data_IF_751546916136
#
_entry.id   IF_751546916136
#
_cell.length_a   1.000
_cell.length_b   1.000
_cell.length_c   1.000
_cell.angle_alpha   90.00
_cell.angle_beta   90.00
_cell.angle_gamma   90.00
#
_symmetry.space_group_name_H-M   'P 1'
#
loop_
_entity.id
_entity.type
_entity.pdbx_description
1 polymer ?
#
# COMPACT_ATOMS: atom_id res chain seq x y z
N UNK A 1 4.01 -48.27 29.31
CA UNK A 1 3.79 -48.59 30.75
C UNK A 1 2.50 -48.87 31.52
N UNK A 2 2.89 -49.90 32.20
CA UNK A 2 1.77 -50.42 32.74
C UNK A 2 0.70 -49.44 33.74
N UNK A 3 0.07 -49.29 33.89
CA UNK A 3 -1.56 -48.34 35.03
C UNK A 3 -0.66 -48.41 36.04
N UNK A 4 -0.36 -49.39 36.80
CA UNK A 4 -0.03 -49.64 37.84
C UNK A 4 1.31 -49.08 38.61
N UNK A 5 1.96 -48.54 37.30
CA UNK A 5 3.13 -48.21 37.52
C UNK A 5 2.85 -46.29 38.39
N UNK A 6 2.06 -46.05 37.42
CA UNK A 6 1.87 -44.34 37.80
C UNK A 6 1.43 -44.17 39.36
N UNK A 7 0.74 -45.27 39.77
CA UNK A 7 0.03 -44.62 41.14
C UNK A 7 1.30 -44.35 42.52
N UNK A 8 2.70 -45.26 41.90
CA UNK A 8 3.60 -44.42 43.32
C UNK A 8 4.20 -43.32 42.78
N UNK A 9 4.08 -42.79 41.62
CA UNK A 9 4.77 -41.23 41.53
C UNK A 9 3.63 -40.54 41.17
N UNK A 10 2.15 -40.39 41.53
CA UNK A 10 0.99 -39.73 41.05
C UNK A 10 1.51 -38.83 42.17
N UNK A 11 1.33 -37.53 42.40
CA UNK A 11 1.64 -36.03 43.26
C UNK A 11 0.65 -35.14 43.04
N UNK A 12 -0.57 -36.06 42.46
CA UNK A 12 -2.35 -35.13 42.43
C UNK A 12 -2.35 -34.29 41.28
N UNK A 13 -1.12 -34.57 40.38
CA UNK A 13 -1.79 -33.40 39.60
C UNK A 13 -1.30 -34.22 38.12
N UNK A 14 -1.86 -34.46 37.24
CA UNK A 14 -1.87 -35.27 36.02
C UNK A 14 -1.97 -34.18 34.93
N UNK A 15 -0.59 -33.49 34.28
CA UNK A 15 -0.74 -33.14 32.64
C UNK A 15 -0.58 -33.60 31.83
N UNK A 16 -1.78 -33.65 31.03
CA UNK A 16 -2.12 -34.93 29.75
C UNK A 16 -1.45 -33.74 28.55
N UNK A 17 -0.36 -34.31 28.01
CA UNK A 17 0.60 -33.58 27.04
C UNK A 17 0.31 -34.59 25.51
N UNK A 18 -0.80 -34.19 24.80
CA UNK A 18 -0.94 -34.87 23.64
C UNK A 18 -0.38 -34.01 22.54
N UNK A 19 1.27 -35.39 22.34
CA UNK A 19 1.66 -34.51 21.37
C UNK A 19 1.14 -34.76 19.69
N UNK A 20 0.85 -33.45 19.50
CA UNK A 20 -0.36 -33.83 17.85
C UNK A 20 1.08 -33.32 17.15
N UNK A 21 1.97 -33.83 16.56
CA UNK A 21 2.87 -33.62 15.06
C UNK A 21 2.59 -34.25 14.57
N UNK A 22 1.54 -33.99 13.62
CA UNK A 22 2.15 -34.40 12.13
C UNK A 22 2.69 -33.22 11.35
N UNK A 23 4.28 -33.45 11.66
CA UNK A 23 5.13 -32.92 11.49
C UNK A 23 5.67 -32.86 9.69
N UNK A 24 4.56 -32.93 9.05
CA UNK A 24 5.30 -32.82 6.83
C UNK A 24 5.99 -31.34 6.89
N UNK A 25 6.65 -30.73 7.74
CA UNK A 25 7.14 -29.39 7.51
C UNK A 25 8.97 -29.75 7.77
N UNK A 26 9.22 -30.02 6.18
CA UNK A 26 10.87 -30.27 6.13
C UNK A 26 11.52 -29.21 7.02
N UNK A 27 12.52 -29.72 8.08
CA UNK A 27 13.49 -28.62 8.25
C UNK A 27 14.51 -27.57 8.00
N UNK A 28 14.40 -28.09 6.68
CA UNK A 28 15.02 -26.92 6.26
C UNK A 28 14.59 -25.72 5.19
N UNK A 29 13.55 -25.27 5.55
CA UNK A 29 12.67 -24.30 4.92
C UNK A 29 12.23 -22.88 5.29
N UNK A 30 13.37 -23.31 6.66
CA UNK A 30 13.16 -21.75 7.70
C UNK A 30 14.91 -21.45 7.88
N UNK A 31 15.65 -22.35 7.50
CA UNK A 31 17.58 -21.94 7.42
C UNK A 31 17.16 -20.73 6.22
N UNK A 32 17.95 -20.02 6.98
CA UNK A 32 18.97 -18.78 6.63
C UNK A 32 18.30 -17.84 5.61
N UNK A 33 17.20 -17.55 5.61
CA UNK A 33 17.19 -15.33 4.97
C UNK A 33 18.15 -15.06 5.28
N UNK A 34 18.83 -14.20 5.25
CA UNK A 34 19.72 -13.44 5.01
C UNK A 34 18.29 -12.26 5.91
N UNK A 35 19.12 -11.61 6.73
CA UNK A 35 17.96 -10.14 7.42
C UNK A 35 17.52 -9.46 6.51
N UNK A 36 17.72 -9.15 5.41
CA UNK A 36 17.73 -7.97 4.32
C UNK A 36 16.46 -8.55 3.75
N UNK A 37 16.39 -9.96 2.99
CA UNK A 37 15.52 -9.97 2.03
C UNK A 37 14.11 -10.42 2.49
N UNK A 38 14.02 -10.86 3.67
CA UNK A 38 12.75 -11.89 4.35
C UNK A 38 11.26 -11.57 4.30
N UNK A 39 11.42 -9.83 4.05
CA UNK A 39 10.19 -9.10 3.75
C UNK A 39 9.76 -9.04 2.12
N UNK A 40 11.11 -8.94 1.19
CA UNK A 40 10.84 -8.84 -0.31
C UNK A 40 10.35 -10.28 -0.51
N UNK A 41 11.11 -11.17 -0.10
CA UNK A 41 10.44 -12.64 -0.31
C UNK A 41 9.12 -12.84 -0.35
N UNK A 42 8.35 -12.20 0.94
CA UNK A 42 6.92 -12.77 1.62
C UNK A 42 6.38 -11.81 0.20
N UNK A 43 6.64 -10.82 -0.21
CA UNK A 43 5.96 -10.56 -0.88
C UNK A 43 6.06 -11.00 -2.44
N UNK A 44 7.00 -11.20 -3.04
CA UNK A 44 7.28 -11.90 -4.53
C UNK A 44 6.24 -13.18 -4.62
N UNK A 45 6.52 -14.27 -3.12
CA UNK A 45 4.97 -14.92 -3.14
C UNK A 45 3.98 -14.47 -4.15
N UNK A 46 3.44 -13.30 -3.56
CA UNK A 46 2.12 -12.66 -4.07
C UNK A 46 2.56 -11.99 -5.66
N UNK A 47 3.43 -12.27 -6.38
CA UNK A 47 3.48 -11.70 -7.74
C UNK A 47 2.33 -12.06 -8.96
N UNK A 48 1.54 -13.27 -8.73
CA UNK A 48 0.57 -13.55 -9.34
C UNK A 48 -0.66 -12.68 -8.97
N UNK A 49 -1.08 -12.57 -7.91
CA UNK A 49 -1.82 -11.57 -7.93
C UNK A 49 -1.89 -10.02 -7.97
N UNK A 50 -0.44 -9.53 -7.53
CA UNK A 50 -0.15 -8.26 -7.94
C UNK A 50 -0.46 -8.37 -9.76
N UNK A 51 -0.03 -9.58 -10.36
CA UNK A 51 -0.30 -9.13 -12.19
C UNK A 51 -1.92 -9.26 -12.05
N UNK A 52 -2.22 -10.23 -11.78
CA UNK A 52 -4.19 -10.14 -12.24
C UNK A 52 -4.74 -8.50 -11.44
N UNK A 53 -4.14 -7.70 -10.57
CA UNK A 53 -4.60 -6.43 -9.75
C UNK A 53 -3.78 -5.78 -11.27
N UNK A 54 -2.59 -5.94 -11.65
CA UNK A 54 -2.68 -4.88 -12.91
C UNK A 54 -3.12 -5.00 -14.53
N UNK A 55 -3.57 -6.32 -14.68
CA UNK A 55 -4.37 -6.76 -15.73
C UNK A 55 -5.80 -5.93 -15.36
N UNK A 56 -6.23 -6.11 -14.39
CA UNK A 56 -7.68 -5.51 -13.34
C UNK A 56 -7.56 -3.98 -13.96
N UNK A 57 -6.03 -3.24 -13.65
CA UNK A 57 -6.04 -1.96 -13.70
C UNK A 57 -6.42 -1.65 -15.02
N UNK A 58 -5.30 -2.54 -16.20
CA UNK A 58 -5.15 -2.60 -17.50
C UNK A 58 -6.34 -2.38 -18.18
N UNK A 59 -7.56 -3.39 -17.53
CA UNK A 59 -8.76 -3.19 -18.30
C UNK A 59 -9.63 -1.82 -18.33
N UNK A 60 -9.76 -1.68 -16.62
CA UNK A 60 -10.68 -0.35 -15.99
C UNK A 60 -9.83 0.78 -16.66
N UNK A 61 -8.46 1.12 -16.88
CA UNK A 61 -8.10 2.15 -17.62
C UNK A 61 -8.20 2.10 -19.10
N UNK A 62 -8.73 1.11 -19.78
CA UNK A 62 -9.30 1.03 -21.01
C UNK A 62 -10.27 1.31 -21.68
N UNK A 63 -11.76 0.59 -20.49
CA UNK A 63 -12.53 1.47 -20.57
C UNK A 63 -12.89 2.64 -20.11
N UNK A 64 -11.75 3.27 -19.23
CA UNK A 64 -12.08 4.60 -19.22
C UNK A 64 -11.58 5.55 -20.10
N UNK A 65 -10.72 5.28 -21.08
CA UNK A 65 -10.91 5.62 -22.91
C UNK A 65 -12.37 6.17 -23.48
N UNK A 66 -12.95 4.93 -23.69
CA UNK A 66 -14.59 4.77 -24.13
C UNK A 66 -15.00 6.48 -23.60
N UNK A 67 -15.09 6.85 -22.78
CA UNK A 67 -15.52 8.09 -21.92
C UNK A 67 -15.19 9.04 -22.92
N UNK A 68 -13.86 9.50 -22.95
CA UNK A 68 -13.06 10.39 -23.69
C UNK A 68 -13.70 10.52 -25.17
N UNK A 69 -13.43 8.98 -25.62
CA UNK A 69 -13.95 8.81 -26.98
C UNK A 69 -15.46 9.29 -27.27
N UNK A 70 -15.98 8.74 -26.67
CA UNK A 70 -17.69 9.07 -26.19
C UNK A 70 -17.41 10.33 -26.96
N UNK A 71 -17.48 11.34 -26.18
CA UNK A 71 -17.42 12.38 -25.85
C UNK A 71 -16.98 13.34 -27.28
N UNK A 72 -15.67 12.53 -27.92
CA UNK A 72 -15.41 13.17 -28.83
C UNK A 72 -15.95 13.30 -30.08
N UNK A 73 -16.47 11.73 -29.95
CA UNK A 73 -17.72 11.55 -31.09
C UNK A 73 -19.28 12.46 -31.11
N UNK A 74 -19.85 12.18 -29.74
CA UNK A 74 -20.80 13.47 -29.66
C UNK A 74 -20.85 14.91 -30.42
N UNK A 75 -19.57 15.42 -29.47
CA UNK A 75 -19.46 16.69 -30.56
C UNK A 75 -18.73 16.89 -31.52
N UNK A 76 -18.10 15.75 -32.01
CA UNK A 76 -17.83 16.20 -33.54
C UNK A 76 -18.57 15.55 -34.61
N UNK A 77 -19.52 14.43 -34.56
CA UNK A 77 -20.63 13.85 -35.39
C UNK A 77 -22.22 14.54 -34.69
N UNK A 78 -22.55 13.89 -33.60
CA UNK A 78 -24.09 13.83 -33.24
C UNK A 78 -24.51 15.12 -33.32
N UNK A 79 -23.97 16.14 -32.80
CA UNK A 79 -24.13 17.73 -32.39
C UNK A 79 -24.20 18.25 -33.83
N UNK A 80 -23.13 18.29 -34.75
CA UNK A 80 -23.55 18.92 -36.11
C UNK A 80 -24.85 18.21 -36.80
N UNK A 81 -24.82 17.32 -36.63
CA UNK A 81 -25.68 16.54 -37.61
C UNK A 81 -27.26 15.93 -36.98
N UNK A 82 -27.44 16.66 -35.65
CA UNK A 82 -28.63 16.19 -35.22
C UNK A 82 -29.08 15.03 -34.87
N UNK A 83 -27.87 13.95 -34.93
CA UNK A 83 -28.27 12.47 -34.63
C UNK A 83 -28.44 12.22 -33.49
N UNK A 84 -29.72 11.76 -33.61
CA UNK A 84 -29.97 11.16 -31.57
C UNK A 84 -30.03 9.63 -31.51
N UNK A 85 -30.15 9.19 -32.90
CA UNK A 85 -30.31 7.75 -32.87
C UNK A 85 -28.68 7.13 -32.55
N UNK A 86 -27.93 8.08 -33.22
CA UNK A 86 -26.63 7.67 -32.66
C UNK A 86 -25.92 7.68 -31.33
N UNK A 87 -26.79 9.46 -31.27
CA UNK A 87 -26.28 9.24 -29.54
C UNK A 87 -26.54 7.99 -28.16
N UNK A 88 -28.05 7.82 -28.14
CA UNK A 88 -28.77 6.84 -27.80
C UNK A 88 -27.67 5.60 -27.42
N UNK A 89 -27.18 5.14 -28.78
CA UNK A 89 -26.73 3.86 -29.02
C UNK A 89 -25.07 4.08 -28.22
N UNK A 90 -24.54 5.27 -28.56
CA UNK A 90 -23.12 5.39 -28.27
C UNK A 90 -23.07 5.45 -26.32
N UNK A 91 -23.87 6.34 -26.03
CA UNK A 91 -24.75 6.31 -24.69
C UNK A 91 -24.84 5.21 -24.40
N UNK A 92 -25.29 4.20 -24.62
CA UNK A 92 -25.80 3.06 -23.96
C UNK A 92 -24.30 2.29 -23.92
N UNK A 93 -23.46 2.14 -24.51
CA UNK A 93 -22.04 1.30 -24.85
C UNK A 93 -21.39 2.08 -23.58
N UNK A 94 -21.22 3.25 -24.02
CA UNK A 94 -20.31 4.07 -22.85
C UNK A 94 -21.28 3.94 -21.09
N UNK A 95 -22.52 3.55 -21.05
CA UNK A 95 -22.91 3.46 -19.86
C UNK A 95 -22.40 1.94 -19.31
N UNK A 96 -22.16 0.84 -19.91
CA UNK A 96 -22.28 -0.20 -20.37
C UNK A 96 -20.36 -0.61 -19.65
N UNK A 97 -19.95 0.44 -20.71
CA UNK A 97 -18.14 0.29 -20.08
C UNK A 97 -18.11 0.94 -19.03
N UNK A 98 -18.38 2.48 -18.55
CA UNK A 98 -18.26 3.09 -16.98
C UNK A 98 -18.74 1.78 -16.05
N UNK A 99 -20.15 1.25 -16.13
CA UNK A 99 -20.15 0.23 -15.19
C UNK A 99 -19.18 -1.12 -15.26
N UNK A 100 -19.00 -1.82 -16.35
CA UNK A 100 -17.51 -2.48 -16.16
C UNK A 100 -16.54 -2.03 -15.44
N UNK A 101 -16.05 -0.78 -15.89
CA UNK A 101 -14.94 0.03 -14.85
C UNK A 101 -14.99 -0.11 -13.72
N UNK A 102 -16.49 0.21 -13.06
CA UNK A 102 -16.66 0.35 -11.59
C UNK A 102 -16.94 -1.21 -11.08
N UNK A 103 -17.15 -1.91 -11.97
CA UNK A 103 -17.16 -3.67 -10.88
C UNK A 103 -15.61 -3.78 -11.09
N UNK A 104 -14.89 -3.44 -12.53
CA UNK A 104 -12.83 -3.63 -12.18
C UNK A 104 -12.00 -3.40 -11.12
N UNK A 105 -12.69 -1.70 -10.95
CA UNK A 105 -12.29 -0.90 -10.15
C UNK A 105 -12.64 -1.72 -8.44
N UNK A 106 -14.16 -2.05 -8.22
CA UNK A 106 -14.38 -2.92 -6.98
C UNK A 106 -13.48 -4.13 -6.33
N UNK A 107 -13.53 -5.08 -7.75
CA UNK A 107 -12.69 -6.13 -7.92
C UNK A 107 -11.72 -6.17 -7.63
N UNK A 108 -10.77 -4.91 -7.96
CA UNK A 108 -9.29 -5.42 -7.75
C UNK A 108 -9.41 -4.62 -6.05
N UNK A 109 -9.96 -4.02 -6.02
CA UNK A 109 -9.96 -3.48 -4.16
C UNK A 109 -9.51 -4.22 -3.40
N UNK A 110 -10.73 -5.20 -3.81
CA UNK A 110 -11.31 -6.32 -3.01
C UNK A 110 -10.23 -7.92 -2.97
N UNK A 111 -9.45 -7.62 -4.19
CA UNK A 111 -8.40 -8.82 -4.22
C UNK A 111 -6.88 -8.19 -3.42
N UNK A 112 -7.08 -7.09 -3.35
CA UNK A 112 -5.73 -6.26 -2.81
C UNK A 112 -5.98 -6.14 -0.74
N UNK A 113 -7.63 -5.96 -0.81
CA UNK A 113 -7.77 -6.36 0.62
C UNK A 113 -7.96 -7.60 1.09
N UNK A 114 -7.99 -8.65 0.06
CA UNK A 114 -7.59 -9.94 0.57
C UNK A 114 -6.52 -10.11 -0.09
N UNK A 115 -5.64 -9.76 -0.27
CA UNK A 115 -4.33 -10.18 -0.37
C UNK A 115 -3.56 -9.46 1.14
N UNK A 116 -4.01 -7.88 1.34
CA UNK A 116 -3.42 -7.72 2.48
C UNK A 116 -3.55 -7.92 3.71
N UNK A 117 -5.04 -8.84 4.30
CA UNK A 117 -5.58 -9.71 4.94
C UNK A 117 -3.78 -11.07 5.28
N UNK A 118 -3.86 -11.64 3.80
CA UNK A 118 -2.81 -13.08 4.00
C UNK A 118 -1.54 -12.60 4.06
N UNK A 119 -1.29 -11.37 3.19
CA UNK A 119 0.29 -10.50 3.80
C UNK A 119 0.68 -10.22 5.27
N UNK A 120 -0.65 -9.65 6.03
CA UNK A 120 -0.56 -9.42 7.34
C UNK A 120 -0.66 -10.76 8.47
N UNK A 121 -1.77 -11.31 8.32
CA UNK A 121 -1.61 -12.82 8.69
C UNK A 121 0.27 -13.24 8.79
N UNK A 122 0.99 -13.38 7.51
CA UNK A 122 1.98 -14.18 7.69
C UNK A 122 3.26 -12.97 8.25
N UNK A 123 3.32 -11.94 7.83
CA UNK A 123 4.04 -10.67 8.55
C UNK A 123 4.35 -10.52 10.01
N UNK A 124 3.04 -10.87 10.54
CA UNK A 124 2.83 -10.49 12.05
C UNK A 124 3.42 -11.24 12.85
N UNK A 125 2.93 -12.53 12.21
CA UNK A 125 3.45 -14.08 12.70
C UNK A 125 4.99 -14.33 12.49
N UNK A 126 5.55 -13.61 11.65
CA UNK A 126 6.64 -14.02 11.26
C UNK A 126 7.57 -12.94 12.21
N UNK A 127 7.14 -11.97 12.43
CA UNK A 127 7.51 -10.61 12.88
C UNK A 127 7.91 -11.33 14.66
N UNK A 128 6.40 -11.49 14.97
CA UNK A 128 6.30 -12.08 16.56
C UNK A 128 7.46 -13.41 16.56
N UNK A 129 7.38 -14.15 16.01
CA UNK A 129 8.03 -15.74 15.92
C UNK A 129 10.36 -15.16 16.07
N UNK A 130 10.54 -13.86 15.17
CA UNK A 130 11.43 -13.06 15.23
C UNK A 130 11.72 -12.61 16.47
N UNK A 131 11.02 -11.80 17.59
CA UNK A 131 11.37 -11.31 18.60
C UNK A 131 11.09 -12.32 19.55
N UNK A 132 10.41 -13.27 19.27
CA UNK A 132 10.91 -14.66 20.71
C UNK A 132 12.44 -15.43 20.07
N UNK A 133 12.81 -14.90 19.12
CA UNK A 133 14.43 -15.67 18.92
C UNK A 133 15.16 -14.90 19.16
N UNK A 134 14.91 -13.33 19.53
CA UNK A 134 16.25 -12.41 19.62
C UNK A 134 16.53 -13.07 21.17
N UNK A 135 18.15 -12.63 21.26
CA UNK A 135 18.74 -13.40 22.50
C UNK A 135 18.31 -12.43 23.43
N UNK A 136 18.67 -12.64 24.56
CA UNK A 136 19.01 -11.67 25.63
C UNK A 136 19.79 -11.21 25.99
N UNK A 137 20.79 -11.50 25.75
CA UNK A 137 22.20 -10.61 25.36
C UNK A 137 22.05 -9.43 24.42
N UNK A 138 21.34 -9.35 23.73
CA UNK A 138 20.58 -8.76 22.64
C UNK A 138 19.45 -7.77 22.68
N UNK A 139 18.61 -8.11 23.78
CA UNK A 139 17.74 -6.74 24.35
C UNK A 139 17.54 -5.74 23.83
N UNK A 140 17.13 -4.79 23.24
CA UNK A 140 16.95 -3.70 23.43
C UNK A 140 17.01 -3.11 24.91
N UNK A 141 18.28 -2.43 24.51
CA UNK A 141 18.27 -0.96 26.47
C UNK A 141 16.54 -0.35 26.96
N UNK A 142 15.97 -0.17 25.89
CA UNK A 142 14.54 0.93 25.61
C UNK A 142 13.88 -0.28 25.35
N UNK A 143 12.40 -0.97 26.43
CA UNK A 143 11.58 -1.71 25.95
C UNK A 143 10.48 -0.92 25.39
N UNK A 144 10.41 0.95 25.62
CA UNK A 144 9.23 0.90 24.53
C UNK A 144 9.84 1.83 23.39
N UNK A 145 11.45 1.98 23.31
CA UNK A 145 11.68 2.19 21.57
C UNK A 145 11.47 0.94 20.69
N UNK A 146 11.63 -0.61 21.26
CA UNK A 146 10.97 -1.39 20.86
C UNK A 146 9.76 -1.82 20.02
N UNK A 147 9.10 -1.66 21.44
CA UNK A 147 7.77 -1.50 21.03
C UNK A 147 6.53 -0.45 20.05
N UNK A 148 7.74 0.97 20.10
CA UNK A 148 7.33 1.35 19.13
C UNK A 148 7.93 1.08 17.47
N UNK A 149 8.96 0.43 17.57
CA UNK A 149 9.73 0.41 16.43
C UNK A 149 8.82 -1.09 15.55
N UNK A 150 8.10 -1.80 16.36
CA UNK A 150 7.39 -3.07 16.46
C UNK A 150 5.62 -2.20 15.91
N UNK A 151 5.54 -1.24 16.36
CA UNK A 151 4.22 -0.66 15.62
C UNK A 151 4.48 0.07 14.53
N UNK A 152 6.09 0.71 14.18
CA UNK A 152 6.10 1.19 12.87
C UNK A 152 5.98 0.20 11.94
N UNK A 153 6.07 -1.11 12.15
CA UNK A 153 5.72 -2.11 11.11
C UNK A 153 4.36 -2.35 10.89
N UNK A 154 3.81 -1.99 11.55
CA UNK A 154 2.54 -2.01 10.75
C UNK A 154 2.18 -0.64 9.49
N UNK A 155 2.64 0.50 9.85
CA UNK A 155 3.05 1.43 9.09
C UNK A 155 3.61 0.72 7.59
N UNK A 156 4.69 0.40 7.84
CA UNK A 156 5.19 -0.57 6.68
C UNK A 156 4.52 -1.69 5.61
N UNK A 157 3.35 -2.49 6.67
CA UNK A 157 2.73 -3.41 6.05
C UNK A 157 1.25 -2.64 5.21
N UNK A 158 0.89 -1.46 6.17
CA UNK A 158 -0.19 -1.11 5.30
C UNK A 158 0.07 0.03 3.69
N UNK A 159 1.55 0.40 3.92
CA UNK A 159 1.57 0.86 2.82
C UNK A 159 2.21 -0.04 1.12
N UNK A 160 2.00 -1.46 1.81
CA UNK A 160 2.08 -2.74 0.47
C UNK A 160 1.07 -3.14 0.15
N UNK A 161 0.03 -2.93 1.34
CA UNK A 161 -1.53 -3.68 1.10
C UNK A 161 -2.21 -2.51 1.02
N UNK A 162 -2.17 -1.49 0.88
CA UNK A 162 -3.00 -0.21 0.55
C UNK A 162 -3.25 0.30 -0.91
N UNK A 163 -3.99 1.42 -0.91
CA UNK A 163 -4.18 1.97 -2.03
C UNK A 163 -2.82 2.57 -2.64
N UNK A 164 -1.84 2.62 -1.94
CA UNK A 164 -0.52 2.60 -2.59
C UNK A 164 0.07 1.33 -4.08
N UNK A 165 -0.13 0.35 -3.74
CA UNK A 165 -0.20 -0.60 -4.54
C UNK A 165 -1.50 -0.43 -6.14
N UNK A 166 -2.53 0.05 -5.36
CA UNK A 166 -3.51 0.18 -6.17
C UNK A 166 -2.76 1.73 -7.32
N UNK A 167 -2.50 2.84 -6.26
CA UNK A 167 -1.63 3.72 -7.41
C UNK A 167 -0.60 3.26 -7.84
N UNK A 168 0.40 2.36 -7.61
CA UNK A 168 1.49 2.13 -8.06
C UNK A 168 0.73 1.06 -9.43
N UNK A 169 0.02 0.03 -9.71
CA UNK A 169 -0.56 -0.13 -10.71
C UNK A 169 -1.28 0.76 -11.88
N UNK A 170 -1.58 1.69 -11.54
CA UNK A 170 -1.99 3.12 -12.58
C UNK A 170 -1.03 3.99 -12.96
N UNK A 171 0.24 3.95 -12.52
CA UNK A 171 0.89 4.46 -13.22
C UNK A 171 1.87 4.25 -14.93
N UNK A 172 1.66 3.32 -14.88
CA UNK A 172 2.17 2.68 -16.13
C UNK A 172 1.21 3.23 -17.42
N UNK A 173 0.05 3.92 -16.98
CA UNK A 173 -0.96 3.55 -17.80
C UNK A 173 -1.37 5.61 -18.50
N UNK A 174 -0.61 6.43 -17.62
CA UNK A 174 -0.33 7.66 -17.38
C UNK A 174 0.60 7.69 -19.11
N UNK A 175 1.14 6.71 -19.42
CA UNK A 175 2.21 7.11 -20.67
C UNK A 175 1.21 6.49 -21.77
N UNK A 176 0.48 5.65 -21.69
CA UNK A 176 -0.75 5.52 -22.65
C UNK A 176 -2.09 6.85 -23.18
N UNK A 177 -2.38 7.09 -21.53
CA UNK A 177 -3.51 8.09 -22.15
C UNK A 177 -2.83 9.29 -22.99
N UNK A 178 -1.03 9.90 -22.36
CA UNK A 178 -0.15 10.93 -23.09
C UNK A 178 -0.48 10.36 -24.40
N UNK A 179 -0.18 8.72 -24.64
CA UNK A 179 0.08 8.38 -26.43
C UNK A 179 -1.06 8.69 -27.12
N UNK A 180 -2.14 8.51 -26.22
CA UNK A 180 -3.52 8.84 -27.25
C UNK A 180 -3.91 10.59 -27.26
N UNK A 181 -3.53 11.02 -26.52
CA UNK A 181 -3.64 12.58 -26.30
C UNK A 181 -2.83 12.99 -27.18
N UNK A 182 -1.24 12.70 -27.49
CA UNK A 182 -0.16 12.65 -29.07
C UNK A 182 -0.67 12.68 -30.24
N UNK A 183 -1.79 11.19 -30.79
CA UNK A 183 -2.39 10.91 -31.28
C UNK A 183 -3.88 11.77 -31.94
N UNK A 184 -4.36 11.88 -30.78
CA UNK A 184 -5.81 12.63 -31.00
C UNK A 184 -5.43 14.50 -30.94
N UNK A 185 -4.43 15.12 -30.28
CA UNK A 185 -4.56 16.30 -30.19
C UNK A 185 -2.75 17.16 -30.55
N UNK A 186 -2.24 15.74 -30.58
CA UNK A 186 -0.76 15.94 -31.27
C UNK A 186 -0.02 17.11 -30.55
N UNK A 187 0.60 18.24 -30.56
CA UNK A 187 1.24 19.36 -29.66
C UNK A 187 0.49 19.46 -28.81
N UNK A 188 -0.46 19.04 -28.33
CA UNK A 188 -1.60 19.66 -27.19
C UNK A 188 -1.04 18.48 -25.79
N UNK A 189 -0.35 17.24 -26.60
CA UNK A 189 0.53 16.40 -25.26
C UNK A 189 1.73 16.64 -24.35
N UNK A 190 2.00 17.92 -24.82
CA UNK A 190 3.39 19.00 -24.31
C UNK A 190 2.61 19.45 -22.96
N UNK A 191 1.28 20.04 -22.87
CA UNK A 191 0.70 20.59 -21.65
C UNK A 191 0.40 19.86 -20.40
N UNK A 192 0.10 18.67 -20.54
CA UNK A 192 0.36 17.20 -19.50
C UNK A 192 1.47 16.46 -19.45
N UNK A 193 2.38 16.96 -19.96
CA UNK A 193 3.78 16.31 -19.80
C UNK A 193 4.49 17.36 -19.03
N UNK A 194 4.13 18.15 -19.40
CA UNK A 194 4.95 20.07 -18.79
C UNK A 194 4.08 19.55 -17.40
N UNK A 195 2.89 19.50 -16.92
CA UNK A 195 2.10 19.24 -15.84
C UNK A 195 2.79 18.31 -15.15
N UNK A 196 3.42 17.28 -15.33
CA UNK A 196 4.04 15.70 -14.67
C UNK A 196 5.19 16.13 -14.47
N UNK A 197 5.95 16.89 -15.22
CA UNK A 197 7.43 17.03 -14.73
C UNK A 197 6.99 18.26 -13.67
N UNK A 198 6.12 19.09 -13.62
CA UNK A 198 6.14 20.38 -12.34
C UNK A 198 6.05 19.89 -11.57
N UNK A 199 5.02 18.25 -10.96
CA UNK A 199 4.73 17.62 -10.10
C UNK A 199 5.68 16.55 -9.70
N UNK A 200 6.69 16.24 -10.12
CA UNK A 200 6.99 14.92 -10.01
C UNK A 200 8.65 15.93 -9.78
N UNK A 201 9.54 17.32 -9.85
CA UNK A 201 10.19 17.42 -9.69
C UNK A 201 10.39 18.31 -8.29
N UNK A 202 9.32 19.29 -7.98
CA UNK A 202 9.38 19.56 -6.62
C UNK A 202 9.41 18.13 -5.59
N UNK A 203 8.52 17.27 -6.35
CA UNK A 203 8.34 16.07 -5.05
C UNK A 203 9.35 15.10 -4.83
N UNK A 204 10.51 15.18 -5.94
CA UNK A 204 11.58 14.79 -5.84
C UNK A 204 13.10 15.31 -4.73
N UNK A 205 13.09 16.77 -5.18
CA UNK A 205 13.75 17.83 -4.72
C UNK A 205 13.44 17.77 -2.76
N UNK A 206 12.40 17.71 -2.51
CA UNK A 206 11.31 17.44 -1.07
C UNK A 206 12.01 16.11 -0.57
N UNK A 207 12.21 15.02 -1.14
CA UNK A 207 12.27 13.51 -0.68
C UNK A 207 13.39 13.44 0.47
N UNK A 208 14.21 14.03 0.49
CA UNK A 208 15.23 14.20 1.49
C UNK A 208 14.74 14.92 2.43
N UNK A 209 13.88 15.84 2.61
CA UNK A 209 13.47 16.76 3.70
C UNK A 209 12.67 15.78 4.53
N UNK A 210 11.66 15.47 3.74
CA UNK A 210 10.74 14.77 4.16
C UNK A 210 11.53 13.47 4.62
N UNK A 211 12.60 12.27 4.22
CA UNK A 211 13.22 11.47 4.94
C UNK A 211 13.89 12.13 6.17
N UNK A 212 14.46 13.16 6.39
CA UNK A 212 14.80 13.60 7.59
C UNK A 212 13.62 13.89 9.06
N UNK A 213 12.78 14.72 8.38
CA UNK A 213 11.49 15.01 9.23
C UNK A 213 10.98 13.86 9.49
N UNK A 214 10.89 12.35 9.04
CA UNK A 214 9.95 11.13 9.27
C UNK A 214 11.35 10.45 10.44
N UNK A 215 12.62 10.45 10.09
CA UNK A 215 13.62 10.26 11.21
C UNK A 215 13.21 10.66 12.31
N UNK A 216 13.50 12.53 12.26
CA UNK A 216 12.89 12.93 13.58
C UNK A 216 11.91 12.47 14.24
N UNK A 217 10.44 12.33 13.26
CA UNK A 217 9.37 11.97 13.86
C UNK A 217 9.44 10.42 14.89
N UNK A 218 9.92 9.23 13.76
CA UNK A 218 10.06 7.88 15.09
C UNK A 218 10.69 8.02 16.03
N UNK A 219 11.90 8.82 16.05
CA UNK A 219 13.10 8.58 16.92
C UNK A 219 12.21 9.64 18.07
N UNK A 220 11.37 10.74 18.20
CA UNK A 220 11.02 11.73 19.07
C UNK A 220 9.64 10.76 19.83
N UNK A 221 9.18 10.24 18.91
CA UNK A 221 8.03 9.15 19.33
C UNK A 221 8.14 8.05 19.72
N UNK A 222 9.39 7.38 19.65
CA UNK A 222 10.25 6.19 20.31
C UNK A 222 10.58 7.01 21.99
N UNK A 223 11.21 8.21 22.18
CA UNK A 223 11.51 8.94 23.00
C UNK A 223 10.08 8.89 24.41
N UNK A 224 9.40 9.45 23.57
CA UNK A 224 7.76 9.80 24.13
C UNK A 224 7.13 8.32 24.53
N UNK A 225 7.38 7.53 23.84
CA UNK A 225 6.52 5.98 24.26
C UNK A 225 7.79 5.25 25.19
N UNK A 226 8.79 5.11 24.94
CA UNK A 226 9.59 4.84 26.44
C UNK A 226 9.35 5.19 27.34
N UNK A 227 9.34 6.77 27.52
CA UNK A 227 9.04 7.51 28.71
C UNK A 227 7.40 7.23 29.29
N UNK A 228 7.00 7.04 28.53
CA UNK A 228 5.32 6.26 29.15
C UNK A 228 5.70 5.03 29.28
N UNK A 229 6.12 3.83 29.07
CA UNK A 229 6.41 2.47 29.40
C UNK A 229 7.10 2.61 31.03
N UNK A 230 8.17 3.48 30.90
CA UNK A 230 8.85 3.82 32.00
C UNK A 230 8.34 4.36 33.10
N UNK A 231 7.16 5.66 32.90
CA UNK A 231 6.52 5.89 34.11
C UNK A 231 5.49 4.45 34.92
N UNK A 232 4.88 4.09 33.70
CA UNK A 232 3.80 2.93 34.09
C UNK A 232 4.18 1.74 35.30
N UNK A 233 6.08 1.70 34.40
CA UNK A 233 6.71 0.70 35.01
C UNK A 233 6.85 0.87 36.61
N UNK A 234 7.27 2.22 36.67
CA UNK A 234 7.82 2.68 37.87
C UNK A 234 6.83 4.00 38.48
N UNK A 235 5.38 3.72 38.13
CA UNK A 235 4.23 4.44 39.12
C UNK A 235 4.35 4.35 40.71
N UNK A 236 5.04 3.69 41.44
CA UNK A 236 5.02 3.50 42.81
C UNK A 236 5.76 4.09 43.41
N UNK A 237 7.62 3.83 42.29
CA UNK A 237 8.19 5.03 42.78
C UNK A 237 8.12 6.46 42.35
N UNK A 238 7.69 6.83 41.45
CA UNK A 238 7.09 8.25 41.05
C UNK A 238 6.17 8.91 42.22
N UNK A 239 5.37 8.17 42.72
CA UNK A 239 4.19 8.41 43.75
C UNK A 239 4.76 8.53 44.95
N UNK A 240 5.42 7.47 45.57
CA UNK A 240 6.44 7.49 46.71
C UNK A 240 7.64 8.89 46.71
N UNK A 241 8.15 9.42 45.77
CA UNK A 241 9.14 10.37 45.46
C UNK A 241 8.21 11.92 45.27
N UNK A 242 6.86 11.80 44.91
CA UNK A 242 6.46 13.08 44.59
C UNK A 242 6.73 13.52 42.79
N UNK A 243 7.35 12.95 42.33
CA UNK A 243 8.07 12.63 40.94
C UNK A 243 7.05 13.08 39.80
N UNK A 244 5.82 13.34 39.96
CA UNK A 244 4.39 13.34 39.12
C UNK A 244 4.46 14.61 38.47
N UNK A 245 5.24 15.78 38.57
CA UNK A 245 5.32 17.37 38.22
C UNK A 245 6.45 16.98 37.16
N UNK A 246 7.35 16.35 37.61
CA UNK A 246 8.76 16.59 36.93
C UNK A 246 8.14 15.46 35.63
N UNK A 247 7.72 14.23 35.78
CA UNK A 247 7.50 13.35 34.96
C UNK A 247 6.10 14.31 33.44
N UNK A 248 5.37 14.88 34.40
CA UNK A 248 4.42 15.73 33.27
C UNK A 248 5.31 16.82 32.30
N UNK A 249 6.16 17.20 33.18
CA UNK A 249 6.78 18.62 32.73
C UNK A 249 7.71 17.64 31.55
N UNK A 250 8.53 16.83 31.73
CA UNK A 250 8.78 15.77 30.56
C UNK A 250 8.28 15.58 29.49
N UNK A 251 6.61 14.97 30.10
CA UNK A 251 5.68 14.61 28.84
C UNK A 251 5.35 15.75 27.92
N UNK A 252 5.13 17.10 28.35
CA UNK A 252 4.92 18.14 27.86
C UNK A 252 5.75 18.43 26.80
N UNK A 253 7.17 18.35 27.35
CA UNK A 253 8.45 18.78 26.22
C UNK A 253 8.84 17.53 25.31
N UNK A 254 8.58 16.59 25.51
CA UNK A 254 8.52 15.89 24.43
C UNK A 254 7.48 15.81 23.56
N UNK A 255 5.87 15.83 23.90
CA UNK A 255 4.93 16.41 23.43
C UNK A 255 5.12 17.39 22.46
N UNK A 256 5.68 18.50 22.88
CA UNK A 256 5.71 20.12 21.80
C UNK A 256 6.64 19.85 21.23
N UNK A 257 7.79 18.85 20.99
CA UNK A 257 8.64 18.83 20.11
C UNK A 257 7.93 17.60 18.94
N UNK A 258 7.21 16.78 19.52
CA UNK A 258 6.55 15.95 19.07
C UNK A 258 5.95 16.53 17.86
N UNK A 259 5.11 17.26 18.37
CA UNK A 259 3.79 17.99 17.89
C UNK A 259 4.49 18.79 16.74
N UNK A 260 5.75 19.50 17.18
CA UNK A 260 6.61 20.57 15.90
C UNK A 260 7.10 19.69 14.66
N UNK A 261 7.83 18.96 15.26
CA UNK A 261 8.23 18.04 14.02
C UNK A 261 7.01 17.26 13.19
N UNK A 262 5.71 16.90 14.03
CA UNK A 262 4.15 16.50 12.81
C UNK A 262 4.17 17.16 11.94
N UNK A 263 3.97 18.77 12.33
CA UNK A 263 3.25 20.04 12.19
C UNK A 263 4.23 20.12 10.60
N UNK A 264 5.87 19.84 10.76
CA UNK A 264 6.66 20.50 9.45
C UNK A 264 6.77 19.37 8.55
N UNK A 265 6.25 18.41 9.00
CA UNK A 265 6.14 16.83 8.12
C UNK A 265 4.86 17.00 7.23
N UNK A 266 3.50 17.52 7.87
CA UNK A 266 2.47 17.45 7.30
C UNK A 266 2.03 18.53 6.58
N UNK A 267 2.88 20.10 7.26
CA UNK A 267 3.06 20.97 6.17
C UNK A 267 3.30 20.96 4.84
N UNK A 268 4.53 19.90 4.66
CA UNK A 268 5.43 20.15 3.67
C UNK A 268 4.73 18.36 2.83
N UNK A 269 3.96 17.98 2.99
CA UNK A 269 3.41 16.59 2.60
C UNK A 269 2.03 17.55 1.83
N UNK A 270 1.16 18.41 2.97
CA UNK A 270 0.20 19.23 2.32
C UNK A 270 0.08 20.48 0.88
N UNK A 271 1.68 20.75 1.49
CA UNK A 271 1.95 21.61 0.34
C UNK A 271 2.47 20.98 -0.86
N UNK A 272 3.24 19.75 -1.16
CA UNK A 272 2.83 18.71 -2.00
C UNK A 272 1.71 18.03 -2.80
N UNK A 273 0.92 18.09 -1.32
CA UNK A 273 -0.46 17.45 -1.97
C UNK A 273 -1.70 18.49 -3.03
N UNK A 274 -1.49 19.73 -2.01
CA UNK A 274 -2.15 20.96 -2.64
C UNK A 274 -1.51 21.66 -4.15
N UNK A 275 -0.26 21.19 -3.99
CA UNK A 275 0.32 22.25 -5.10
C UNK A 275 0.25 21.10 -6.46
N UNK A 276 0.03 19.76 -5.94
CA UNK A 276 -0.18 18.74 -7.40
C UNK A 276 -1.70 19.49 -7.90
N UNK A 277 -2.89 19.35 -6.89
CA UNK A 277 -3.71 19.65 -7.21
C UNK A 277 -4.03 21.07 -8.41
N UNK A 278 -3.44 21.66 -7.68
CA UNK A 278 -3.04 23.36 -8.46
C UNK A 278 -2.84 22.63 -9.92
N UNK A 279 -1.28 22.33 -9.68
CA UNK A 279 -1.10 22.09 -11.28
C UNK A 279 -2.02 21.22 -11.99
N UNK A 280 -2.58 20.46 -11.90
CA UNK A 280 -3.92 19.73 -12.24
C UNK A 280 -4.92 20.36 -13.00
N UNK A 281 -5.32 21.59 -12.31
CA UNK A 281 -5.89 22.45 -12.30
C UNK A 281 -5.60 23.35 -13.62
N UNK A 282 -4.07 23.75 -13.58
CA UNK A 282 -3.68 24.46 -15.04
C UNK A 282 -3.79 23.42 -15.92
N UNK A 283 -2.81 22.35 -15.99
CA UNK A 283 -3.31 21.51 -16.96
C UNK A 283 -4.68 21.67 -17.63
N UNK A 284 -5.21 21.57 -16.82
CA UNK A 284 -6.94 21.73 -17.21
C UNK A 284 -6.75 23.14 -18.32
N UNK A 285 -6.22 24.27 -17.74
CA UNK A 285 -6.91 25.47 -18.27
C UNK A 285 -5.80 25.62 -19.52
N UNK A 286 -4.47 24.93 -19.10
CA UNK A 286 -3.84 24.96 -20.23
C UNK A 286 -3.75 23.87 -22.04
N UNK A 287 -4.64 22.86 -21.34
CA UNK A 287 -4.63 22.03 -22.71
C UNK A 287 -5.80 22.50 -23.22
N UNK A 288 -7.07 23.05 -22.46
CA UNK A 288 -8.38 23.90 -23.25
C UNK A 288 -7.55 25.28 -23.83
N UNK A 289 -7.03 25.76 -23.37
CA UNK A 289 -6.26 27.23 -23.91
C UNK A 289 -5.26 26.90 -25.32
N UNK A 290 -4.69 26.12 -25.40
CA UNK A 290 -3.65 25.62 -26.14
C UNK A 290 -4.52 24.56 -27.10
N UNK A 291 -5.11 24.01 -26.57
CA UNK A 291 -6.47 23.14 -27.51
C UNK A 291 -7.53 24.65 -28.77
N UNK A 292 -7.79 25.41 -27.88
CA UNK A 292 -8.14 26.27 -28.94
C UNK A 292 -7.61 26.89 -29.75
N UNK A 293 -6.39 27.23 -29.39
CA UNK A 293 -5.75 28.01 -30.26
C UNK A 293 -5.17 27.08 -32.17
N UNK A 294 -5.17 25.97 -31.33
CA UNK A 294 -5.46 24.68 -32.70
C UNK A 294 -6.49 24.38 -33.27
N UNK A 295 -7.54 24.63 -32.66
CA UNK A 295 -9.24 25.04 -33.41
C UNK A 295 -9.07 26.08 -34.32
N UNK A 296 -8.45 27.11 -33.61
CA UNK A 296 -8.63 28.28 -35.01
C UNK A 296 -7.48 28.43 -36.19
N UNK A 297 -6.70 26.99 -36.15
CA UNK A 297 -5.61 26.64 -36.68
C UNK A 297 -6.54 25.67 -38.47
N UNK A 298 -7.27 25.54 -37.63
CA UNK A 298 -8.02 23.82 -38.25
C UNK A 298 -7.57 22.75 -38.34
N UNK A 299 -6.57 22.41 -37.15
CA UNK A 299 -5.73 21.96 -36.96
C UNK A 299 -6.20 20.13 -35.86
N UNK A 300 -7.27 20.96 -35.53
CA UNK A 300 -7.95 20.21 -33.77
C UNK A 300 -9.95 20.43 -34.44
N UNK A 301 -10.28 19.24 -33.99
CA UNK A 301 -11.71 19.72 -33.61
C UNK A 301 -12.26 19.83 -32.06
N UNK A 302 -13.62 20.49 -32.19
CA UNK A 302 -14.09 20.48 -30.57
C UNK A 302 -13.87 19.31 -30.45
N UNK A 303 -14.34 18.37 -30.27
CA UNK A 303 -14.59 17.29 -29.47
C UNK A 303 -12.92 16.49 -29.55
N UNK A 304 -12.39 16.69 -30.25
CA UNK A 304 -10.74 16.13 -29.82
C UNK A 304 -10.06 17.16 -28.42
N UNK A 305 -10.45 18.16 -28.62
CA UNK A 305 -10.83 19.01 -27.58
C UNK A 305 -10.92 18.74 -25.91
N UNK A 306 -12.59 18.32 -26.10
CA UNK A 306 -12.80 17.82 -24.89
C UNK A 306 -12.55 16.36 -24.83
N UNK A 307 -11.95 15.50 -25.16
CA UNK A 307 -11.32 14.05 -25.34
C UNK A 307 -10.24 14.46 -24.77
N UNK A 308 -9.37 15.71 -25.18
CA UNK A 308 -7.87 15.35 -24.55
C UNK A 308 -8.19 16.13 -23.36
N UNK A 309 -9.18 17.10 -22.97
CA UNK A 309 -9.02 17.89 -21.72
C UNK A 309 -9.56 16.57 -20.40
N UNK A 310 -10.32 15.71 -20.97
CA UNK A 310 -11.01 14.39 -20.23
C UNK A 310 -9.86 13.48 -20.06
N UNK A 311 -8.96 12.91 -21.19
CA UNK A 311 -8.16 12.10 -20.76
C UNK A 311 -6.49 12.82 -19.97
N UNK A 312 -6.27 14.23 -20.28
CA UNK A 312 -5.59 14.72 -19.97
C UNK A 312 -5.95 14.67 -18.17
N UNK A 313 -6.76 15.08 -17.68
CA UNK A 313 -7.56 15.02 -16.29
C UNK A 313 -7.28 13.61 -15.39
N UNK A 314 -7.44 12.64 -16.64
CA UNK A 314 -7.34 10.87 -16.12
C UNK A 314 -5.31 10.56 -16.42
N UNK A 315 -4.76 11.29 -17.33
CA UNK A 315 -3.20 11.29 -17.23
C UNK A 315 -2.37 11.90 -15.76
N UNK A 316 -2.74 12.70 -15.71
CA UNK A 316 -2.24 13.39 -14.22
C UNK A 316 -2.66 13.29 -12.97
N UNK A 317 -3.77 12.48 -12.84
CA UNK A 317 -3.98 12.18 -11.59
C UNK A 317 -3.52 10.86 -10.53
N UNK A 318 -2.74 10.16 -11.59
CA UNK A 318 -2.12 9.26 -10.58
C UNK A 318 -0.95 10.24 -10.20
N UNK A 319 -0.22 10.85 -10.83
CA UNK A 319 0.94 11.73 -9.87
C UNK A 319 0.56 12.71 -9.34
N UNK A 320 -0.31 13.45 -9.51
CA UNK A 320 -1.25 14.02 -7.86
C UNK A 320 -1.02 12.99 -6.71
N UNK A 321 -1.70 11.85 -6.90
CA UNK A 321 -1.54 10.69 -5.79
C UNK A 321 -0.19 10.34 -5.87
N UNK A 322 0.44 10.24 -6.39
CA UNK A 322 2.41 9.92 -6.11
C UNK A 322 2.59 10.70 -5.53
N UNK A 323 2.77 11.84 -5.20
CA UNK A 323 3.33 12.66 -4.73
C UNK A 323 2.96 12.40 -3.14
N UNK A 324 1.50 12.00 -2.42
CA UNK A 324 1.36 11.42 -1.24
C UNK A 324 1.80 10.43 -0.97
N UNK A 325 2.04 9.19 -1.93
CA UNK A 325 2.48 7.98 -1.59
C UNK A 325 3.70 8.14 -1.86
N UNK A 326 4.78 8.96 -2.20
CA UNK A 326 6.32 8.94 -1.95
C UNK A 326 7.19 9.90 -0.91
N UNK A 327 5.64 10.79 -0.01
CA UNK A 327 6.09 10.71 1.61
C UNK A 327 5.91 9.30 2.25
N UNK A 328 4.55 8.65 2.47
CA UNK A 328 4.18 7.60 3.28
C UNK A 328 5.31 6.75 2.36
N UNK A 329 6.23 6.42 1.66
CA UNK A 329 7.53 5.62 0.84
C UNK A 329 8.68 5.99 1.47
N UNK A 330 8.78 7.43 2.25
CA UNK A 330 9.78 7.54 2.99
C UNK A 330 9.98 7.16 4.32
N UNK A 331 8.43 7.35 4.88
CA UNK A 331 8.36 7.31 6.27
C UNK A 331 8.65 5.66 5.96
N UNK A 332 7.90 5.07 5.74
CA UNK A 332 7.91 3.15 5.52
C UNK A 332 9.09 2.77 5.23
N UNK A 333 10.04 3.38 4.56
CA UNK A 333 11.46 3.09 4.08
C UNK A 333 12.53 3.40 5.28
N UNK A 334 11.87 4.41 6.05
CA UNK A 334 13.00 4.60 7.46
C UNK A 334 12.76 3.54 8.36
N UNK A 335 11.29 3.54 8.63
CA UNK A 335 10.68 2.52 9.44
C UNK A 335 11.24 1.24 9.55
N UNK A 336 11.22 0.56 8.07
CA UNK A 336 12.42 -0.58 7.60
C UNK A 336 13.56 -0.71 7.82
N UNK A 337 14.10 0.42 7.88
CA UNK A 337 15.25 0.62 8.10
C UNK A 337 15.83 0.25 9.32
N UNK A 338 14.79 0.67 10.24
CA UNK A 338 15.19 1.07 11.73
C UNK A 338 14.95 -0.63 12.15
N UNK A 339 13.93 -1.11 11.66
CA UNK A 339 13.10 -2.22 12.07
C UNK A 339 14.48 -3.58 11.41
N UNK A 340 15.43 -3.03 10.44
CA UNK A 340 16.25 -4.38 9.75
C UNK A 340 17.67 -4.07 10.96
N UNK A 341 17.75 -2.99 10.74
CA UNK A 341 19.55 -2.35 11.61
C UNK A 341 18.86 -2.75 13.42
N UNK A 342 18.14 -2.70 13.87
CA UNK A 342 17.70 -3.38 15.76
C UNK A 342 17.82 -4.91 15.34
N UNK A 343 17.57 -5.29 14.39
CA UNK A 343 17.52 -7.21 14.64
C UNK A 343 19.09 -7.80 14.21
N UNK A 344 19.67 -8.68 15.15
CA UNK A 344 20.79 -8.78 15.87
C UNK A 344 20.70 -10.23 14.18
N UNK A 345 22.03 -9.74 13.50
CA UNK A 345 22.42 -11.38 12.69
C UNK A 345 22.42 -12.30 13.03
N UNK A 346 22.02 -12.78 14.15
CA UNK A 346 22.63 -14.20 14.64
C UNK A 346 20.98 -14.68 15.60
N UNK A 347 20.53 -15.51 15.25
CA UNK A 347 19.15 -15.94 15.42
C UNK A 347 19.98 -17.12 16.65
N UNK A 348 18.97 -17.12 17.99
CA UNK A 348 19.42 -18.21 18.70
C UNK A 348 18.83 -19.72 17.70
N UNK A 349 19.83 -20.61 17.52
CA UNK A 349 19.61 -21.80 16.79
C UNK A 349 18.19 -22.77 17.21
N UNK A 350 17.33 -21.96 18.12
CA UNK A 350 16.18 -22.73 17.89
C UNK A 350 14.64 -22.40 17.43
N UNK A 351 14.42 -23.15 15.77
CA UNK A 351 13.30 -23.18 15.69
C UNK A 351 12.23 -23.56 16.44
N UNK A 352 11.30 -22.28 16.79
CA UNK A 352 9.70 -22.30 17.29
C UNK A 352 9.67 -23.24 16.25
N UNK A 353 8.73 -24.26 16.59
CA UNK A 353 7.23 -25.02 15.66
C UNK A 353 6.27 -24.37 15.65
N UNK A 354 5.94 -23.68 14.51
CA UNK A 354 4.38 -23.17 13.93
C UNK A 354 3.29 -24.61 14.35
N UNK A 355 2.44 -23.67 15.11
CA UNK A 355 1.01 -24.43 15.31
C UNK A 355 0.71 -24.71 13.99
N UNK A 356 0.14 -25.80 13.56
CA UNK A 356 0.09 -26.52 12.38
C UNK A 356 -1.94 -25.54 12.20
N UNK A 357 -2.42 -24.94 13.13
CA UNK A 357 -3.87 -24.60 12.98
C UNK A 357 -3.73 -23.27 12.27
N UNK A 358 -2.99 -22.76 11.81
CA UNK A 358 -2.79 -21.52 11.19
C UNK A 358 -2.49 -22.05 9.26
N UNK A 359 -1.82 -22.74 9.38
CA UNK A 359 -2.09 -23.82 7.71
C UNK A 359 -3.10 -23.82 6.92
N UNK A 360 -4.38 -24.85 7.92
CA UNK A 360 -5.29 -24.69 6.94
C UNK A 360 -6.24 -24.00 7.21
N UNK A 361 -6.37 -22.25 8.05
CA UNK A 361 -6.67 -21.00 7.59
C UNK A 361 -6.40 -20.42 6.67
N UNK A 362 -5.07 -20.25 6.10
CA UNK A 362 -4.36 -20.05 5.19
C UNK A 362 -5.18 -20.38 3.85
N UNK A 363 -4.89 -21.74 3.47
CA UNK A 363 -5.40 -22.39 2.65
C UNK A 363 -6.84 -22.67 2.38
N UNK A 364 -7.42 -22.38 3.44
CA UNK A 364 -8.83 -22.24 2.98
C UNK A 364 -9.20 -21.40 2.27
N UNK A 365 -8.95 -20.05 3.46
CA UNK A 365 -8.97 -19.24 2.39
C UNK A 365 -8.69 -18.70 1.02
N UNK A 366 -7.63 -19.50 0.85
CA UNK A 366 -7.12 -19.38 -0.35
C UNK A 366 -8.06 -20.29 -1.75
N UNK A 367 -8.61 -21.63 -0.91
CA UNK A 367 -9.21 -22.36 -1.72
C UNK A 367 -10.99 -22.02 -2.25
N UNK A 368 -11.49 -20.66 -1.15
CA UNK A 368 -12.34 -19.86 -1.74
C UNK A 368 -12.30 -18.92 -2.79
N UNK A 369 -11.39 -19.29 -3.39
CA UNK A 369 -11.55 -18.04 -4.91
C UNK A 369 -12.47 -18.79 -6.29
N UNK A 370 -13.67 -18.57 -6.75
CA UNK A 370 -13.74 -19.15 -7.55
C UNK A 370 -13.19 -19.47 -8.39
N UNK A 371 -12.33 -20.70 -8.75
CA UNK A 371 -11.68 -21.29 -10.13
C UNK A 371 -12.79 -20.94 -11.32
N UNK A 372 -12.58 -20.46 -12.00
CA UNK A 372 -13.31 -20.01 -13.35
C UNK A 372 -12.81 -21.46 -13.83
N UNK A 373 -13.40 -22.18 -13.97
CA UNK A 373 -13.30 -23.36 -14.52
C UNK A 373 -13.86 -23.64 -15.85
N UNK A 374 -12.94 -23.89 -16.80
CA UNK A 374 -12.96 -24.60 -17.60
C UNK A 374 -13.64 -26.22 -17.94
N UNK A 375 -14.88 -26.45 -18.10
CA UNK A 375 -16.11 -27.97 -17.78
C UNK A 375 -15.54 -27.98 -19.48
N UNK A 376 -14.31 -29.00 -19.67
CA UNK A 376 -14.66 -29.10 -20.58
C UNK A 376 -15.10 -31.08 -20.46
N UNK A 377 -16.02 -30.64 -20.26
CA UNK A 377 -16.83 -32.09 -20.28
C UNK A 377 -16.31 -33.28 -21.49
N UNK A 378 -15.18 -34.43 -20.93
CA UNK A 378 -15.55 -35.54 -21.43
C UNK A 378 -16.35 -36.63 -21.07
N UNK A 379 -17.70 -36.77 -21.86
CA UNK A 379 -18.16 -37.97 -21.78
C UNK A 379 -17.37 -39.00 -22.40
N UNK A 380 -16.73 -40.06 -22.21
CA UNK A 380 -16.66 -41.34 -22.85
C UNK A 380 -17.01 -43.00 -21.88
N UNK A 381 -18.61 -43.19 -22.06
CA UNK A 381 -18.64 -44.69 -22.45
C UNK A 381 -17.36 -45.55 -22.28
N UNK A 382 -18.13 -46.22 -21.79
CA UNK A 382 -19.18 -47.50 -21.56
C UNK A 382 -19.00 -48.27 -20.23
#
# INVERSE_FOLDING_TARGET
>A
MPVAKLADVYAGVAVFAKLRFKSEARPGAFATTDGRHWFFDALRKYRRAYLEVALGAMMANLLAIATALFAMQVYDRVVPNSAFDTLWILASGVVMAIVFEAVLRYMRGHLLDAMGKNLDLRLSTQLFARVLQTRLSARPASLGAFTSQIREFESVREFFTSSSAAIASDLPFTLIFLAIIALIGGPVVLVPIAAIMLMVFPSLMMQRRLADLSRRNLREGAIKNSLLIEAVENLEAIKAGRGEGRAMQLWETLTAKLAETARHSHSLSSALTYGAGMVQQFCYVGIVAFGVYRIGEGAMTVGALVACSLLGARAVAPMSQAAGILARWQHTRVALEGLISSWPRRSSGRSIARSSAWNDYADSSCSLMPRLGTTTDRRSST
#
